data_IF_896541306382
#
_entry.id   IF_896541306382
#
_cell.length_a   1.000
_cell.length_b   1.000
_cell.length_c   1.000
_cell.angle_alpha   90.00
_cell.angle_beta   90.00
_cell.angle_gamma   90.00
#
_symmetry.space_group_name_H-M   'P 1'
#
loop_
_entity.id
_entity.type
_entity.pdbx_description
1 polymer ?
#
# COMPACT_ATOMS: atom_id res chain seq x y z
N UNK A 1 -19.30 -14.46 2.63
CA UNK A 1 -18.59 -13.23 2.83
C UNK A 1 -17.18 -13.03 3.43
N UNK A 2 -16.47 -14.39 3.80
CA UNK A 2 -15.70 -14.16 3.87
C UNK A 2 -13.57 -14.10 2.76
N UNK A 3 -14.33 -13.89 1.69
CA UNK A 3 -13.52 -13.40 0.83
C UNK A 3 -12.42 -11.79 1.05
N UNK A 4 -13.95 -10.79 0.93
CA UNK A 4 -13.41 -9.30 1.15
C UNK A 4 -12.38 -8.85 1.96
N UNK A 5 -12.15 -9.92 3.45
CA UNK A 5 -10.99 -9.36 4.12
C UNK A 5 -10.12 -10.04 3.41
N UNK A 6 -9.92 -11.46 3.28
CA UNK A 6 -8.76 -11.63 2.72
C UNK A 6 -8.14 -10.49 1.80
N UNK A 7 -9.00 -10.35 0.75
CA UNK A 7 -8.34 -9.28 -0.18
C UNK A 7 -7.44 -8.05 0.34
N UNK A 8 -8.32 -7.60 0.93
CA UNK A 8 -7.78 -6.02 1.84
C UNK A 8 -6.54 -6.34 2.87
N UNK A 9 -6.97 -7.63 3.40
CA UNK A 9 -5.47 -7.24 3.91
C UNK A 9 -4.17 -7.97 3.17
N UNK A 10 -4.39 -8.60 2.16
CA UNK A 10 -3.14 -9.19 0.90
C UNK A 10 -2.99 -7.90 0.22
N UNK A 11 -4.07 -6.73 0.35
CA UNK A 11 -3.47 -5.93 -0.53
C UNK A 11 -2.79 -4.70 0.48
N UNK A 12 -3.12 -4.74 1.97
CA UNK A 12 -2.21 -4.38 2.91
C UNK A 12 -0.45 -4.66 2.98
N UNK A 13 -0.65 -5.56 3.01
CA UNK A 13 0.70 -6.59 2.88
C UNK A 13 1.51 -6.29 1.89
N UNK A 14 0.82 -6.78 0.80
CA UNK A 14 1.34 -5.45 -0.11
C UNK A 14 2.17 -4.35 -0.45
N UNK A 15 1.41 -3.24 -0.23
CA UNK A 15 1.95 -1.75 0.39
C UNK A 15 2.90 -1.62 1.37
N UNK A 16 2.93 -2.52 2.92
CA UNK A 16 3.80 -2.40 3.37
C UNK A 16 5.56 -3.07 2.82
N UNK A 17 4.76 -3.93 2.35
CA UNK A 17 6.27 -4.73 1.70
C UNK A 17 6.85 -4.16 0.77
N UNK A 18 6.44 -3.60 0.06
CA UNK A 18 6.70 -2.79 -1.27
C UNK A 18 7.13 -1.39 -1.13
N UNK A 19 6.92 -0.62 0.17
CA UNK A 19 7.75 0.55 0.79
C UNK A 19 8.73 -0.20 1.51
N UNK A 20 9.11 -1.02 2.27
CA UNK A 20 10.03 -2.11 2.96
C UNK A 20 11.16 -2.25 1.92
N UNK A 21 10.93 -2.97 0.91
CA UNK A 21 12.01 -3.44 -0.45
C UNK A 21 12.29 -1.81 -1.24
N UNK A 22 11.65 -0.82 -1.49
CA UNK A 22 12.17 0.72 -1.43
C UNK A 22 12.45 1.43 -0.61
N UNK A 23 12.58 1.22 0.30
CA UNK A 23 12.84 2.08 1.41
C UNK A 23 14.00 3.56 0.78
N UNK A 24 15.13 3.08 0.17
CA UNK A 24 16.19 3.93 -0.88
C UNK A 24 15.23 4.90 -1.42
N UNK A 25 13.74 4.89 -1.92
CA UNK A 25 13.24 6.07 -2.96
C UNK A 25 12.54 6.81 -1.68
N UNK A 26 12.29 7.95 -2.37
CA UNK A 26 11.62 9.04 -1.53
C UNK A 26 10.43 8.82 -1.94
N UNK A 27 9.56 8.78 -0.08
CA UNK A 27 7.77 8.01 -0.11
C UNK A 27 6.92 8.74 -1.50
N UNK A 28 7.15 9.86 -1.82
CA UNK A 28 6.46 10.17 -3.29
C UNK A 28 6.40 9.88 -3.81
N UNK A 29 7.27 9.19 -4.47
CA UNK A 29 7.11 8.27 -5.75
C UNK A 29 7.35 7.14 -5.22
N UNK A 30 7.34 6.01 -4.22
CA UNK A 30 6.47 4.89 -3.50
C UNK A 30 4.98 5.27 -3.64
N UNK A 31 4.12 5.73 -2.98
CA UNK A 31 2.81 6.20 -2.74
C UNK A 31 2.86 6.91 -4.22
N UNK A 32 2.98 7.04 -4.86
CA UNK A 32 2.59 7.40 -6.83
C UNK A 32 2.41 6.15 -7.02
N UNK A 33 3.55 5.43 -6.85
CA UNK A 33 3.47 4.23 -8.04
C UNK A 33 2.77 2.94 -7.40
N UNK A 34 2.27 3.33 -6.31
CA UNK A 34 1.32 2.53 -5.15
C UNK A 34 0.24 2.73 -5.58
N UNK A 35 -0.52 4.09 -6.01
CA UNK A 35 -1.53 4.39 -6.36
C UNK A 35 -2.32 3.93 -7.65
N UNK A 36 -0.97 4.01 -8.54
CA UNK A 36 -1.26 3.35 -9.52
C UNK A 36 -1.41 2.00 -9.90
N UNK A 37 -0.69 1.07 -9.39
CA UNK A 37 -0.28 -0.54 -9.29
C UNK A 37 -1.72 -0.97 -8.45
N UNK A 38 -2.03 -0.18 -7.74
CA UNK A 38 -3.38 -0.76 -6.57
C UNK A 38 -4.71 0.40 -6.98
N UNK A 39 -4.94 1.21 -7.83
CA UNK A 39 -5.80 1.62 -7.87
C UNK A 39 -6.49 2.43 -6.60
N UNK A 40 -5.86 2.94 -5.50
CA UNK A 40 -5.98 3.36 -4.33
C UNK A 40 -5.72 5.13 -4.44
N UNK A 41 -6.40 5.70 -3.77
CA UNK A 41 -5.75 7.00 -3.37
C UNK A 41 -4.65 7.00 -2.52
N UNK A 42 -4.01 8.54 -2.68
CA UNK A 42 -2.50 8.37 -1.86
C UNK A 42 -3.38 8.38 -0.45
N UNK A 43 -4.37 9.05 -0.22
CA UNK A 43 -4.43 9.30 1.12
C UNK A 43 -4.48 7.73 1.77
N UNK A 44 -5.36 6.72 0.66
CA UNK A 44 -5.46 5.59 0.92
C UNK A 44 -4.11 4.54 1.64
N UNK A 45 -3.21 5.17 0.67
CA UNK A 45 -1.81 4.52 1.19
C UNK A 45 -1.44 4.89 2.23
N UNK A 46 -1.15 5.93 2.79
CA UNK A 46 -0.91 6.61 3.89
C UNK A 46 -1.37 6.01 5.04
N UNK A 47 -2.76 6.47 4.80
CA UNK A 47 -3.35 5.44 6.12
C UNK A 47 -2.87 3.97 5.90
N UNK A 48 -2.64 3.11 5.02
CA UNK A 48 -2.33 1.90 5.11
C UNK A 48 -0.80 1.88 6.03
N UNK A 49 -0.06 2.76 5.13
CA UNK A 49 1.86 2.47 5.93
C UNK A 49 1.11 3.48 7.39
N UNK A 50 0.25 4.05 8.34
CA UNK A 50 0.22 4.44 9.14
C UNK A 50 -0.13 3.64 9.95
N UNK A 51 -0.88 3.02 9.96
CA UNK A 51 -1.91 1.90 10.70
C UNK A 51 -1.07 0.77 10.56
N UNK A 52 -0.12 0.31 10.40
CA UNK A 52 0.73 -0.72 9.88
C UNK A 52 2.12 -0.92 11.08
#
# INVERSE_FOLDING_TARGET
MKRSKELTEKRKNFVIEYVKRNQDKQMKVIVTELTEMLFLSERTIYNIILQS
#
